data_IF_400088831217
#
_entry.id   IF_400088831217
#
_cell.length_a   1.000
_cell.length_b   1.000
_cell.length_c   1.000
_cell.angle_alpha   90.00
_cell.angle_beta   90.00
_cell.angle_gamma   90.00
#
_symmetry.space_group_name_H-M   'P 1'
#
loop_
_entity.id
_entity.type
_entity.pdbx_description
1 polymer ?
#
# COMPACT_ATOMS: atom_id res chain seq x y z
N UNK A 1 -26.05 13.97 -4.23
CA UNK A 1 -24.75 13.80 -3.90
C UNK A 1 -23.74 13.80 -3.00
N UNK A 2 -24.22 13.11 -2.06
CA UNK A 2 -23.65 12.88 -1.07
C UNK A 2 -22.69 10.66 -0.84
N UNK A 3 -23.10 10.37 -0.94
CA UNK A 3 -22.70 9.21 -0.91
C UNK A 3 -21.57 7.84 -1.25
N UNK A 4 -20.66 8.76 -2.29
CA UNK A 4 -19.48 8.81 -3.00
C UNK A 4 -18.15 8.94 -1.90
N UNK A 5 -18.66 9.31 -0.74
CA UNK A 5 -16.93 9.56 -0.36
C UNK A 5 -16.85 8.65 0.97
N UNK A 6 -17.45 7.75 1.17
CA UNK A 6 -17.34 6.35 2.00
C UNK A 6 -16.83 5.56 1.47
N UNK A 7 -17.43 5.04 0.37
CA UNK A 7 -16.85 3.73 -0.69
C UNK A 7 -14.75 4.49 -0.55
N UNK A 8 -14.30 5.22 -0.80
CA UNK A 8 -12.49 5.69 -0.69
C UNK A 8 -12.52 4.87 0.69
N UNK A 9 -12.91 5.24 1.65
CA UNK A 9 -12.58 5.37 3.35
C UNK A 9 -11.46 3.95 3.38
N UNK A 10 -12.55 2.71 2.79
CA UNK A 10 -12.47 1.57 3.32
C UNK A 10 -11.44 0.52 2.14
N UNK A 11 -11.04 0.88 1.43
CA UNK A 11 -10.37 0.67 0.43
C UNK A 11 -8.74 1.37 0.50
N UNK A 12 -9.10 2.88 0.94
CA UNK A 12 -7.84 3.56 1.65
C UNK A 12 -7.54 2.54 2.91
N UNK A 13 -8.21 2.16 3.78
CA UNK A 13 -7.71 1.61 4.75
C UNK A 13 -7.29 0.08 4.23
N UNK A 14 -7.49 -0.34 3.79
CA UNK A 14 -7.14 -1.66 2.83
C UNK A 14 -5.20 -1.41 2.47
N UNK A 15 -5.48 -0.80 1.83
CA UNK A 15 -4.32 -0.01 0.74
C UNK A 15 -3.05 0.16 2.37
N UNK A 16 -3.32 1.22 2.91
CA UNK A 16 -3.11 1.71 3.92
C UNK A 16 -1.98 0.35 4.99
N UNK A 17 -3.62 -0.22 5.42
CA UNK A 17 -2.83 -1.69 6.16
C UNK A 17 -2.31 -2.43 5.68
N UNK A 18 -1.97 -3.02 4.25
CA UNK A 18 -0.92 -3.83 3.19
C UNK A 18 0.06 -2.73 3.62
N UNK A 19 0.30 -1.56 3.02
CA UNK A 19 1.72 -1.01 2.99
C UNK A 19 1.98 -0.92 4.66
N UNK A 20 1.47 -0.97 5.72
CA UNK A 20 1.91 -0.86 7.13
C UNK A 20 2.27 -2.25 7.61
N UNK A 21 1.31 -3.69 7.50
CA UNK A 21 2.00 -4.64 7.31
C UNK A 21 2.99 -5.21 6.79
N UNK A 22 3.64 -4.43 5.39
CA UNK A 22 4.72 -4.95 4.64
C UNK A 22 5.79 -4.08 5.13
N UNK A 23 5.78 -3.34 5.80
CA UNK A 23 6.63 -2.68 6.25
C UNK A 23 7.10 -2.48 7.52
N UNK A 24 5.90 -2.78 8.25
CA UNK A 24 6.07 -3.36 10.05
C UNK A 24 7.09 -4.47 9.87
N UNK A 25 6.25 -5.21 9.25
CA UNK A 25 7.02 -6.76 9.49
C UNK A 25 7.97 -7.24 9.36
N UNK A 26 8.84 -6.49 8.47
CA UNK A 26 10.39 -6.23 8.05
C UNK A 26 11.08 -5.73 9.19
N UNK A 27 10.55 -4.58 9.51
CA UNK A 27 11.35 -3.88 10.25
C UNK A 27 11.36 -4.51 11.92
N UNK A 28 10.09 -4.54 11.85
CA UNK A 28 10.68 -5.94 13.40
C UNK A 28 11.15 -7.16 13.46
N UNK A 29 11.13 -7.77 12.30
CA UNK A 29 11.92 -8.86 11.89
C UNK A 29 13.47 -8.26 12.13
N UNK A 30 13.92 -7.14 11.53
CA UNK A 30 15.32 -6.63 11.77
C UNK A 30 15.44 -6.38 12.77
N UNK A 31 14.94 -5.53 13.96
CA UNK A 31 15.09 -5.74 15.04
C UNK A 31 15.18 -6.44 16.06
N UNK A 32 14.35 -7.88 15.92
CA UNK A 32 14.29 -9.12 16.76
C UNK A 32 15.28 -9.45 16.51
N UNK A 33 16.44 -9.76 14.84
CA UNK A 33 17.36 -10.56 14.49
C UNK A 33 18.37 -9.99 15.25
N UNK A 34 18.30 -7.97 15.52
CA UNK A 34 19.60 -7.23 15.82
C UNK A 34 19.30 -8.00 17.41
N UNK A 35 18.51 -7.54 17.92
CA UNK A 35 18.24 -8.26 19.59
C UNK A 35 18.29 -9.51 20.31
N UNK A 36 18.49 -10.17 18.95
CA UNK A 36 18.51 -11.40 19.20
C UNK A 36 20.36 -12.04 19.48
N UNK A 37 21.22 -10.71 18.24
CA UNK A 37 22.13 -11.03 18.12
C UNK A 37 23.00 -10.60 19.14
N UNK A 38 22.89 -9.22 19.77
CA UNK A 38 23.00 -8.36 21.24
C UNK A 38 22.71 -9.69 22.11
N UNK A 39 21.75 -10.11 22.30
CA UNK A 39 21.46 -11.08 23.12
C UNK A 39 22.58 -11.73 22.85
N UNK A 40 22.55 -13.25 21.82
CA UNK A 40 23.86 -13.81 22.25
C UNK A 40 25.42 -13.62 22.30
N UNK A 41 25.84 -12.06 21.10
CA UNK A 41 27.17 -11.50 22.59
C UNK A 41 27.24 -11.62 23.75
N UNK A 42 26.14 -11.02 24.19
CA UNK A 42 26.22 -10.77 25.29
C UNK A 42 26.04 -11.78 26.38
N UNK A 43 25.52 -13.25 26.10
CA UNK A 43 25.47 -14.40 27.02
C UNK A 43 26.44 -15.20 26.39
N UNK A 44 27.61 -14.99 25.29
CA UNK A 44 28.70 -15.37 25.08
C UNK A 44 29.98 -14.84 26.18
N UNK A 45 29.63 -13.14 25.96
CA UNK A 45 30.14 -12.68 27.19
C UNK A 45 30.37 -12.88 28.89
N UNK A 46 29.22 -13.54 29.03
CA UNK A 46 28.64 -13.62 30.54
C UNK A 46 29.49 -14.72 31.52
N UNK A 47 30.69 -15.62 30.37
CA UNK A 47 31.74 -16.22 30.91
C UNK A 47 33.21 -15.29 31.64
N UNK A 48 32.86 -13.94 31.57
CA UNK A 48 34.17 -13.32 31.81
C UNK A 48 33.91 -11.91 32.22
N UNK A 49 34.30 -11.28 32.92
CA UNK A 49 34.66 -10.16 33.88
C UNK A 49 33.50 -9.05 33.79
N UNK A 50 32.81 -8.40 35.20
CA UNK A 50 32.01 -7.43 35.22
C UNK A 50 32.20 -6.35 34.41
N UNK A 51 33.76 -6.13 34.10
CA UNK A 51 34.26 -5.31 33.33
C UNK A 51 33.88 -4.68 31.75
N UNK A 52 33.55 -5.80 30.99
CA UNK A 52 32.89 -5.94 29.77
C UNK A 52 31.43 -5.92 29.70
N UNK A 53 30.84 -5.75 30.51
CA UNK A 53 29.68 -5.79 30.71
C UNK A 53 29.42 -4.10 30.52
N UNK A 54 29.79 -3.25 31.61
CA UNK A 54 30.10 -2.12 31.42
C UNK A 54 30.08 -1.33 30.08
N UNK A 55 31.15 -1.65 29.44
CA UNK A 55 31.24 -0.97 27.78
C UNK A 55 30.03 -1.34 27.14
N UNK A 56 29.11 -2.46 27.36
CA UNK A 56 28.52 -3.18 26.49
C UNK A 56 27.22 -2.38 26.31
N UNK A 57 26.40 -1.97 27.65
CA UNK A 57 25.77 -1.24 28.04
C UNK A 57 25.07 -0.16 27.25
N UNK A 58 26.20 0.74 27.39
CA UNK A 58 26.40 2.27 27.03
C UNK A 58 25.91 2.43 25.19
N UNK A 59 26.84 1.12 24.78
CA UNK A 59 26.45 0.46 22.93
C UNK A 59 25.22 0.17 22.94
N UNK A 60 24.93 -0.83 23.78
CA UNK A 60 23.19 -1.46 23.87
C UNK A 60 22.27 -0.41 24.24
N UNK A 61 22.41 0.95 24.12
CA UNK A 61 21.10 2.09 24.74
C UNK A 61 21.64 2.99 23.20
N UNK A 62 23.17 3.45 22.92
CA UNK A 62 23.21 4.01 21.59
C UNK A 62 22.71 3.18 20.26
N UNK A 63 22.63 2.13 20.17
CA UNK A 63 21.82 1.23 19.24
C UNK A 63 20.15 1.45 19.82
N UNK A 64 19.77 1.19 20.56
CA UNK A 64 18.46 1.66 20.64
C UNK A 64 17.93 2.72 20.06
N UNK A 65 18.54 3.70 20.98
CA UNK A 65 18.20 5.34 20.39
C UNK A 65 18.25 5.30 18.89
N UNK A 66 19.58 4.70 18.68
CA UNK A 66 19.77 4.96 16.68
C UNK A 66 18.23 4.40 16.20
N UNK A 67 17.97 3.23 16.43
CA UNK A 67 16.74 2.53 15.80
C UNK A 67 15.52 3.14 15.85
N UNK A 68 15.23 3.67 17.35
CA UNK A 68 14.23 4.30 17.50
C UNK A 68 14.37 5.70 16.54
N UNK A 69 15.04 6.51 16.34
CA UNK A 69 15.04 7.44 16.05
C UNK A 69 15.33 7.15 14.66
N UNK A 70 15.54 6.29 13.77
CA UNK A 70 15.62 5.94 12.44
C UNK A 70 13.99 5.24 12.21
N UNK A 71 13.53 4.56 13.01
CA UNK A 71 12.41 3.86 12.75
C UNK A 71 11.04 5.53 12.61
N UNK A 72 10.91 6.33 13.58
CA UNK A 72 10.20 7.35 13.05
C UNK A 72 10.11 8.19 11.65
N UNK A 73 11.03 8.32 11.68
CA UNK A 73 10.81 8.72 9.86
C UNK A 73 10.60 8.20 8.96
N UNK A 74 10.86 6.66 9.12
CA UNK A 74 11.00 5.70 8.31
C UNK A 74 9.46 5.81 7.93
N UNK A 75 8.52 5.56 9.29
CA UNK A 75 7.07 5.44 9.42
C UNK A 75 6.38 6.76 8.89
N UNK A 76 6.49 7.94 9.66
CA UNK A 76 6.26 8.77 8.59
C UNK A 76 6.49 9.00 6.58
N UNK A 77 7.75 8.71 6.39
CA UNK A 77 7.62 8.52 5.11
C UNK A 77 6.88 7.88 4.63
N UNK A 78 6.86 6.47 5.14
CA UNK A 78 5.72 5.50 4.58
C UNK A 78 3.94 5.78 4.36
N UNK A 79 3.52 6.42 5.64
CA UNK A 79 2.59 6.81 5.83
C UNK A 79 1.97 7.86 4.14
N UNK A 80 3.05 9.03 4.21
CA UNK A 80 3.11 10.26 3.40
C UNK A 80 3.01 9.41 2.01
N UNK A 81 3.60 8.50 1.29
CA UNK A 81 3.91 7.41 0.44
C UNK A 81 2.85 6.81 0.20
N UNK A 82 1.87 6.04 1.23
CA UNK A 82 0.98 5.20 1.58
C UNK A 82 -0.33 6.20 0.58
N UNK A 83 -0.54 7.33 1.45
CA UNK A 83 -1.58 8.57 0.81
C UNK A 83 -1.33 8.62 -0.48
N UNK A 84 -0.31 8.97 -0.88
CA UNK A 84 0.11 9.25 -2.17
C UNK A 84 -0.40 8.22 -3.24
N UNK A 85 0.05 6.79 -2.91
CA UNK A 85 -0.65 6.24 -3.81
C UNK A 85 -1.69 5.85 -3.91
N UNK A 86 -2.09 6.03 -3.24
CA UNK A 86 -3.84 6.05 -2.61
C UNK A 86 -4.57 6.96 -3.56
N UNK A 87 -3.82 8.27 -3.17
CA UNK A 87 -5.11 8.75 -4.50
C UNK A 87 -4.66 9.16 -5.64
N UNK A 88 -3.42 8.14 -6.16
CA UNK A 88 -3.32 8.26 -7.16
C UNK A 88 -4.33 7.18 -8.67
N UNK A 89 -4.76 6.29 -7.31
CA UNK A 89 -5.42 4.78 -7.87
C UNK A 89 -7.25 5.65 -7.59
N UNK A 90 -7.27 5.92 -6.29
CA UNK A 90 -8.69 6.28 -6.07
C UNK A 90 -9.59 7.47 -7.32
N UNK A 91 -8.72 7.91 -7.60
CA UNK A 91 -9.56 8.86 -8.68
C UNK A 91 -10.14 8.29 -10.15
N UNK A 92 -8.94 6.97 -11.05
CA UNK A 92 -9.65 6.52 -12.18
C UNK A 92 -10.28 5.43 -11.64
N UNK A 93 -10.21 5.01 -10.35
CA UNK A 93 -11.50 4.13 -10.10
C UNK A 93 -12.78 4.76 -9.90
N UNK A 94 -12.88 5.51 -9.37
CA UNK A 94 -13.99 6.60 -9.18
C UNK A 94 -14.78 6.95 -10.85
N UNK A 95 -13.27 6.89 -11.37
CA UNK A 95 -13.94 7.49 -12.62
C UNK A 95 -14.94 6.05 -13.65
N UNK A 96 -13.96 4.81 -13.38
CA UNK A 96 -14.56 3.85 -14.25
C UNK A 96 -15.89 2.94 -13.48
N UNK A 97 -16.15 3.17 -12.46
CA UNK A 97 -17.30 3.02 -11.86
C UNK A 97 -18.35 3.75 -12.26
N UNK A 98 -17.93 4.73 -12.21
CA UNK A 98 -19.29 5.99 -12.56
C UNK A 98 -19.58 5.97 -14.34
N UNK A 99 -19.15 5.55 -14.91
CA UNK A 99 -19.24 5.22 -16.61
C UNK A 99 -19.40 3.38 -16.54
N UNK A 100 -19.51 3.04 -15.85
CA UNK A 100 -19.98 1.49 -15.78
C UNK A 100 -20.93 1.75 -15.18
N UNK A 101 -21.76 2.48 -14.14
CA UNK A 101 -22.63 2.80 -14.36
C UNK A 101 -23.49 3.37 -15.18
N UNK A 102 -23.24 3.83 -15.57
CA UNK A 102 -24.18 4.66 -17.27
C UNK A 102 -23.99 3.76 -17.91
N UNK A 103 -23.43 2.63 -18.35
CA UNK A 103 -23.37 1.33 -19.43
C UNK A 103 -24.84 0.43 -19.17
N UNK A 104 -24.81 0.30 -17.51
CA UNK A 104 -25.72 -0.10 -17.06
C UNK A 104 -27.12 0.22 -17.31
N UNK A 105 -27.72 1.34 -17.40
CA UNK A 105 -28.40 1.73 -18.02
C UNK A 105 -28.79 2.04 -19.26
N UNK A 106 -28.09 1.15 -20.51
CA UNK A 106 -28.41 0.86 -21.94
C UNK A 106 -27.82 1.84 -22.89
N UNK A 107 -26.80 3.02 -22.13
CA UNK A 107 -26.19 3.68 -22.83
C UNK A 107 -24.95 3.39 -23.33
N UNK A 108 -24.78 2.20 -24.46
CA UNK A 108 -24.03 1.49 -24.37
C UNK A 108 -22.95 1.76 -25.92
N UNK A 109 -23.35 3.12 -26.41
CA UNK A 109 -22.43 3.73 -27.42
C UNK A 109 -21.24 4.71 -26.41
N UNK A 110 -21.60 4.81 -25.35
CA UNK A 110 -20.74 5.64 -24.72
C UNK A 110 -19.36 4.81 -24.43
N UNK A 111 -17.91 5.17 -24.70
CA UNK A 111 -16.24 4.47 -24.29
C UNK A 111 -15.84 4.80 -23.04
N UNK A 112 -15.65 4.36 -22.28
CA UNK A 112 -14.39 4.37 -21.25
C UNK A 112 -13.32 4.96 -21.58
N UNK A 113 -13.05 6.45 -21.26
CA UNK A 113 -11.77 7.04 -21.29
C UNK A 113 -11.14 7.21 -20.18
N UNK A 114 -9.99 6.66 -20.23
CA UNK A 114 -8.78 6.78 -19.09
C UNK A 114 -7.31 7.37 -19.52
N UNK A 115 -6.93 8.01 -18.63
CA UNK A 115 -5.49 8.41 -19.19
C UNK A 115 -4.05 7.36 -19.63
N UNK A 116 -3.44 7.46 -20.63
CA UNK A 116 -2.31 6.08 -20.80
C UNK A 116 -1.35 5.71 -20.23
N UNK A 117 -1.50 6.50 -18.69
CA UNK A 117 -0.74 6.07 -17.94
C UNK A 117 -1.35 5.55 -16.79
N UNK A 118 -2.38 5.82 -16.36
CA UNK A 118 -3.48 4.86 -15.34
C UNK A 118 -3.28 3.54 -15.77
N UNK A 119 -2.75 3.12 -14.74
CA UNK A 119 -3.09 1.17 -14.43
C UNK A 119 -4.39 0.57 -14.74
N UNK A 120 -5.86 1.40 -14.70
CA UNK A 120 -6.56 0.90 -15.23
C UNK A 120 -7.37 1.02 -16.88
N UNK A 121 -6.42 1.21 -17.68
CA UNK A 121 -6.29 1.21 -19.44
C UNK A 121 -6.79 0.11 -19.63
N UNK A 122 -6.07 -1.31 -19.29
CA UNK A 122 -6.42 -2.26 -19.67
C UNK A 122 -7.41 -2.96 -19.51
N UNK A 123 -8.28 -2.27 -18.68
CA UNK A 123 -10.00 -2.69 -17.97
C UNK A 123 -10.75 -1.94 -18.72
N UNK A 124 -10.35 -0.98 -18.58
CA UNK A 124 -11.00 0.10 -19.99
C UNK A 124 -11.27 -0.32 -20.89
N UNK A 125 -10.04 -0.74 -21.64
CA UNK A 125 -9.64 -1.35 -23.04
C UNK A 125 -10.89 -2.71 -23.06
N UNK A 126 -10.66 -3.48 -22.06
CA UNK A 126 -11.45 -4.73 -22.07
C UNK A 126 -13.04 -4.43 -22.17
N UNK A 127 -13.48 -3.21 -21.13
CA UNK A 127 -15.09 -2.88 -21.07
C UNK A 127 -15.66 -2.46 -23.02
N UNK A 128 -14.49 -1.84 -23.55
CA UNK A 128 -14.61 -1.21 -24.62
C UNK A 128 -14.89 -2.27 -25.37
N UNK A 129 -14.11 -3.30 -25.78
CA UNK A 129 -14.34 -4.12 -26.13
C UNK A 129 -15.41 -5.45 -26.32
N UNK A 130 -16.17 -5.11 -24.81
CA UNK A 130 -17.13 -5.60 -24.87
C UNK A 130 -18.49 -4.91 -24.62
N UNK A 131 -18.28 -3.31 -25.12
CA UNK A 131 -19.39 -2.78 -25.25
C UNK A 131 -19.55 -2.86 -27.48
N UNK A 132 -18.65 -2.85 -27.65
CA UNK A 132 -18.32 -3.13 -29.08
C UNK A 132 -19.36 -4.02 -29.58
N UNK A 133 -18.71 -5.60 -28.94
CA UNK A 133 -19.67 -6.47 -29.58
C UNK A 133 -21.26 -6.60 -28.82
N UNK A 134 -21.49 -5.81 -27.42
CA UNK A 134 -22.75 -5.44 -27.40
C UNK A 134 -23.37 -5.19 -28.50
N UNK A 135 -23.38 -3.33 -28.81
CA UNK A 135 -23.56 -3.34 -29.70
C UNK A 135 -23.72 -3.54 -31.48
N UNK A 136 -22.80 -4.39 -32.02
CA UNK A 136 -22.81 -5.50 -32.86
C UNK A 136 -23.98 -6.21 -33.08
N UNK A 137 -24.11 -6.87 -31.71
CA UNK A 137 -25.57 -8.55 -31.37
C UNK A 137 -26.41 -7.17 -31.80
N UNK A 138 -26.79 -6.02 -31.11
CA UNK A 138 -27.86 -4.81 -31.49
C UNK A 138 -28.27 -5.27 -32.49
N UNK A 139 -27.29 -4.56 -33.35
CA UNK A 139 -27.52 -4.09 -34.69
C UNK A 139 -27.87 -5.36 -35.91
N UNK A 140 -27.19 -6.50 -35.36
CA UNK A 140 -27.72 -8.39 -36.00
C UNK A 140 -29.19 -8.56 -35.84
N UNK A 141 -29.70 -7.47 -34.53
CA UNK A 141 -31.16 -8.57 -34.15
C UNK A 141 -32.10 -6.97 -34.56
N UNK A 142 -31.66 -6.09 -34.58
CA UNK A 142 -32.85 -4.95 -35.19
C UNK A 142 -32.83 -5.05 -36.79
#
# INVERSE_FOLDING_TARGET
MRRIRLIGGVLHLRYLSLLLISTLLPAVFVGACLYYLMFTILAEDLGIPEVIAKHLFPVMNKINIILVAGFIPMVIILIMWGFALSSRLAGPIARVEREVAQIVKGEYSKRIKVRKKDDLKSIADGINILLDKIQELQKRRG
#
